data_IF_562605929093
#
_entry.id   IF_562605929093
#
_cell.length_a   1.000
_cell.length_b   1.000
_cell.length_c   1.000
_cell.angle_alpha   90.00
_cell.angle_beta   90.00
_cell.angle_gamma   90.00
#
_symmetry.space_group_name_H-M   'P 1'
#
loop_
_entity.id
_entity.type
_entity.pdbx_description
1 polymer ?
#
# COMPACT_ATOMS: atom_id res chain seq x y z
N UNK A 1 49.35 28.83 31.59
CA UNK A 1 47.77 28.71 32.29
C UNK A 1 47.60 28.84 30.83
N UNK A 2 47.37 28.36 29.66
CA UNK A 2 47.44 28.67 28.48
C UNK A 2 47.15 28.06 27.85
N UNK A 3 48.10 26.52 28.10
CA UNK A 3 48.04 25.61 26.95
C UNK A 3 46.71 24.26 27.24
N UNK A 4 46.14 23.74 28.81
CA UNK A 4 45.38 23.60 29.09
C UNK A 4 44.08 23.94 28.43
N UNK A 5 43.63 25.34 27.62
CA UNK A 5 42.86 25.32 27.20
C UNK A 5 42.43 25.05 25.61
N UNK A 6 43.81 25.02 24.74
CA UNK A 6 44.05 23.88 23.67
C UNK A 6 43.29 23.15 22.84
N UNK A 7 44.01 22.16 24.21
CA UNK A 7 43.65 20.66 24.15
C UNK A 7 42.18 20.38 24.31
N UNK A 8 41.06 21.23 25.32
CA UNK A 8 40.46 21.40 25.19
C UNK A 8 38.77 21.51 23.68
N UNK A 9 39.47 22.32 23.34
CA UNK A 9 39.12 22.93 21.84
C UNK A 9 39.50 21.55 20.85
N UNK A 10 40.46 21.45 21.05
CA UNK A 10 40.56 20.70 19.58
C UNK A 10 40.06 19.18 19.99
N UNK A 11 39.63 18.68 21.11
CA UNK A 11 38.66 17.52 21.38
C UNK A 11 37.07 17.80 21.11
N UNK A 12 36.81 19.28 21.22
CA UNK A 12 35.79 19.69 21.14
C UNK A 12 35.40 19.95 18.99
N UNK A 13 36.66 20.41 18.31
CA UNK A 13 36.60 20.55 17.10
C UNK A 13 36.72 19.18 16.45
N UNK A 14 37.22 18.08 17.32
CA UNK A 14 37.49 16.70 16.75
C UNK A 14 36.44 16.03 16.89
N UNK A 15 35.44 16.21 17.82
CA UNK A 15 34.01 16.13 17.89
C UNK A 15 33.15 16.10 17.12
N UNK A 16 33.68 17.17 16.05
CA UNK A 16 32.34 18.05 14.91
C UNK A 16 32.92 17.37 13.52
N UNK A 17 34.16 16.37 13.33
CA UNK A 17 34.38 15.61 11.93
C UNK A 17 34.38 14.56 12.06
N UNK A 18 33.49 13.63 12.66
CA UNK A 18 33.16 12.28 12.54
C UNK A 18 31.72 11.84 12.41
N UNK A 19 30.99 11.89 11.56
CA UNK A 19 30.02 12.18 11.22
C UNK A 19 28.93 13.01 10.24
N UNK A 20 29.51 13.39 8.95
CA UNK A 20 28.17 13.72 8.04
C UNK A 20 26.95 12.50 8.64
N UNK A 21 26.24 12.93 8.90
CA UNK A 21 25.17 11.78 9.86
C UNK A 21 23.95 12.85 8.95
N UNK A 22 23.44 12.40 7.88
CA UNK A 22 22.73 12.69 7.14
C UNK A 22 21.18 12.18 7.91
N UNK A 23 20.75 13.58 8.39
CA UNK A 23 19.80 13.12 10.30
C UNK A 23 18.69 14.06 10.82
N UNK A 24 18.51 14.81 9.75
CA UNK A 24 17.27 15.49 10.53
C UNK A 24 15.91 15.41 9.02
N UNK A 25 16.23 14.74 7.86
CA UNK A 25 15.01 14.90 7.08
C UNK A 25 15.13 13.35 6.93
N UNK A 26 13.59 12.95 6.59
CA UNK A 26 13.15 12.12 6.59
C UNK A 26 13.31 11.39 5.60
N UNK A 27 13.05 10.04 5.19
CA UNK A 27 13.48 9.70 3.76
C UNK A 27 12.74 9.79 2.76
N UNK A 28 11.30 9.96 2.68
CA UNK A 28 10.43 10.67 2.06
C UNK A 28 10.38 12.44 1.67
N UNK A 29 10.88 13.47 3.17
CA UNK A 29 10.90 14.37 3.22
C UNK A 29 9.43 15.03 3.01
N UNK A 30 8.63 14.45 3.25
CA UNK A 30 7.15 15.32 3.53
C UNK A 30 7.06 16.38 4.19
N UNK A 31 7.87 15.83 5.55
CA UNK A 31 7.47 16.93 6.82
C UNK A 31 6.02 17.25 7.38
N UNK A 32 5.63 15.79 7.64
CA UNK A 32 3.96 15.55 8.11
C UNK A 32 4.09 14.90 9.55
N UNK A 33 5.29 14.15 9.77
CA UNK A 33 6.09 13.97 11.17
C UNK A 33 6.52 14.69 11.71
N UNK A 34 6.59 14.86 13.41
CA UNK A 34 7.18 15.81 13.85
C UNK A 34 8.40 15.44 14.03
N UNK A 35 9.61 16.26 14.72
CA UNK A 35 10.92 15.42 14.69
C UNK A 35 10.84 14.52 16.21
N UNK A 36 10.06 14.77 16.98
CA UNK A 36 9.88 13.61 18.25
C UNK A 36 9.27 12.31 17.66
N UNK A 37 8.05 12.42 16.86
CA UNK A 37 7.50 10.89 15.97
C UNK A 37 8.84 10.22 15.25
N UNK A 38 9.56 11.02 14.27
CA UNK A 38 10.35 10.42 13.40
C UNK A 38 11.70 10.14 14.84
N UNK A 39 11.98 10.68 15.46
CA UNK A 39 12.92 10.14 16.67
C UNK A 39 12.56 8.51 16.94
N UNK A 40 11.13 8.73 17.54
CA UNK A 40 10.75 7.34 18.42
C UNK A 40 10.56 6.21 17.25
N UNK A 41 10.39 6.49 15.87
CA UNK A 41 10.33 5.24 14.75
C UNK A 41 11.36 5.03 14.79
N UNK A 42 12.75 5.87 14.48
CA UNK A 42 14.37 5.43 14.59
C UNK A 42 14.58 4.30 15.59
N UNK A 43 14.03 4.91 16.97
CA UNK A 43 14.26 4.28 17.78
C UNK A 43 13.57 2.71 18.09
N UNK A 44 12.62 2.69 17.47
CA UNK A 44 11.70 1.05 17.15
C UNK A 44 12.64 0.37 16.07
N UNK A 45 13.19 1.02 14.74
CA UNK A 45 13.54 0.21 13.96
C UNK A 45 15.30 -0.01 14.51
N UNK A 46 15.84 0.55 15.18
CA UNK A 46 17.17 0.48 15.77
C UNK A 46 16.71 -0.60 16.58
N UNK A 47 15.84 -0.88 17.75
CA UNK A 47 15.79 -1.71 18.48
C UNK A 47 15.20 -2.90 17.67
N UNK A 48 14.71 -2.93 16.79
CA UNK A 48 13.82 -4.47 15.94
C UNK A 48 15.57 -4.39 15.39
N UNK A 49 16.47 -3.98 14.79
CA UNK A 49 17.48 -4.38 14.14
C UNK A 49 19.12 -5.13 15.43
N UNK A 50 18.74 -4.45 16.47
CA UNK A 50 19.52 -5.22 17.59
C UNK A 50 19.21 -6.43 17.87
N UNK A 51 17.73 -6.78 18.17
CA UNK A 51 17.30 -7.81 18.59
C UNK A 51 17.65 -9.03 17.39
N UNK A 52 17.19 -8.35 16.22
CA UNK A 52 17.88 -9.97 15.37
C UNK A 52 19.45 -9.95 15.23
N UNK A 53 20.21 -8.76 15.54
CA UNK A 53 21.71 -9.04 15.57
C UNK A 53 22.25 -9.77 16.69
N UNK A 54 21.17 -9.89 17.79
CA UNK A 54 21.91 -10.81 19.29
C UNK A 54 21.38 -12.31 19.03
N UNK A 55 20.82 -12.64 17.92
CA UNK A 55 20.18 -14.44 17.92
C UNK A 55 21.49 -15.55 17.40
N UNK A 56 22.58 -14.35 16.78
CA UNK A 56 23.73 -15.16 16.27
C UNK A 56 24.83 -14.94 17.43
N UNK A 57 24.25 -14.61 18.30
CA UNK A 57 25.46 -15.02 19.79
C UNK A 57 24.44 -16.15 20.91
N UNK A 58 23.50 -16.28 20.60
CA UNK A 58 22.63 -17.04 21.88
C UNK A 58 22.05 -18.51 21.63
N UNK A 59 22.37 -19.05 20.22
CA UNK A 59 21.60 -20.22 20.02
C UNK A 59 22.62 -21.39 19.61
N UNK A 60 22.77 -22.55 19.86
CA UNK A 60 23.89 -23.45 19.64
C UNK A 60 23.33 -24.86 18.43
N UNK A 61 22.07 -24.27 18.09
CA UNK A 61 21.99 -25.27 16.57
C UNK A 61 21.71 -24.71 14.83
N UNK A 62 22.52 -24.75 14.08
CA UNK A 62 22.07 -24.04 12.80
C UNK A 62 20.86 -23.77 12.36
N UNK A 63 20.12 -24.87 12.54
CA UNK A 63 18.30 -24.93 12.02
C UNK A 63 17.19 -24.61 12.90
N UNK A 64 17.62 -24.15 14.31
CA UNK A 64 16.87 -23.61 14.97
C UNK A 64 17.29 -21.97 15.18
N UNK A 65 18.34 -21.39 14.55
CA UNK A 65 18.81 -20.34 14.20
C UNK A 65 18.47 -19.52 13.56
N UNK A 66 17.61 -20.00 12.22
CA UNK A 66 17.62 -20.08 10.93
C UNK A 66 15.91 -19.68 11.15
N UNK A 67 15.11 -20.39 11.84
CA UNK A 67 13.81 -19.78 11.95
C UNK A 67 13.62 -19.30 13.09
N UNK A 68 14.04 -19.11 13.89
CA UNK A 68 13.97 -17.93 15.26
C UNK A 68 14.78 -16.54 13.90
N UNK A 69 15.43 -16.66 13.50
CA UNK A 69 15.77 -15.33 12.61
C UNK A 69 14.53 -14.58 12.09
N UNK A 70 14.13 -15.58 11.24
CA UNK A 70 12.75 -15.43 10.85
C UNK A 70 11.92 -15.09 11.06
N UNK A 71 11.49 -15.71 12.48
CA UNK A 71 10.44 -14.92 13.20
C UNK A 71 10.54 -13.91 13.88
N UNK A 72 11.64 -13.70 14.36
CA UNK A 72 12.42 -12.30 14.87
C UNK A 72 12.39 -11.08 14.06
N UNK A 73 12.80 -11.43 12.96
CA UNK A 73 12.94 -10.46 11.70
C UNK A 73 11.22 -10.10 11.44
N UNK A 74 10.46 -11.02 11.20
CA UNK A 74 8.80 -10.53 11.13
C UNK A 74 8.59 -9.50 12.02
N UNK A 75 8.64 -9.88 13.52
CA UNK A 75 8.29 -8.81 14.67
C UNK A 75 8.94 -7.90 14.71
N UNK A 76 10.25 -8.02 14.26
CA UNK A 76 10.58 -6.36 13.54
C UNK A 76 9.87 -5.51 12.59
N UNK A 77 9.55 -5.90 11.28
CA UNK A 77 8.75 -5.82 10.64
C UNK A 77 7.68 -5.18 11.23
N UNK A 78 6.74 -5.77 11.97
CA UNK A 78 5.89 -5.87 12.64
C UNK A 78 5.73 -4.55 13.34
N UNK A 79 6.93 -4.40 14.32
CA UNK A 79 6.74 -3.46 15.05
C UNK A 79 6.77 -2.06 14.39
N UNK A 80 7.22 -1.99 13.16
CA UNK A 80 7.77 -0.73 12.39
C UNK A 80 5.82 -0.58 11.74
N UNK A 81 5.30 -1.64 11.36
CA UNK A 81 4.05 -1.62 10.66
C UNK A 81 2.85 -0.30 11.68
N UNK A 82 3.18 -1.44 12.92
CA UNK A 82 2.14 -0.61 14.04
C UNK A 82 1.83 0.59 14.31
N UNK A 83 3.12 1.06 14.22
CA UNK A 83 2.86 2.45 14.71
C UNK A 83 1.88 3.54 14.14
N UNK A 84 1.54 4.09 15.52
CA UNK A 84 0.19 4.67 15.43
C UNK A 84 -1.25 3.93 14.93
N UNK A 85 -1.32 2.75 14.78
CA UNK A 85 -2.44 1.93 14.85
C UNK A 85 -3.82 2.13 16.00
N UNK A 86 -2.99 2.39 16.96
CA UNK A 86 -4.41 2.69 17.73
C UNK A 86 -5.10 4.02 17.44
N UNK A 87 -4.46 5.33 16.76
CA UNK A 87 -5.10 6.50 16.40
C UNK A 87 -5.38 6.17 15.09
N UNK A 88 -4.96 5.07 14.45
CA UNK A 88 -6.02 5.09 12.99
C UNK A 88 -7.59 4.60 13.56
N UNK A 89 -7.77 3.40 14.53
CA UNK A 89 -8.35 3.42 14.80
C UNK A 89 -9.50 4.09 15.36
N UNK A 90 -9.07 4.99 15.83
CA UNK A 90 -9.52 6.44 16.97
C UNK A 90 -10.39 7.20 15.77
N UNK A 91 -9.47 7.65 14.68
CA UNK A 91 -9.69 8.71 13.32
C UNK A 91 -10.86 7.80 12.29
N UNK A 92 -10.95 6.61 12.60
CA UNK A 92 -12.15 5.97 11.46
C UNK A 92 -12.95 5.68 12.18
N UNK A 93 -12.99 5.58 13.99
CA UNK A 93 -14.11 5.53 14.67
C UNK A 93 -14.94 7.35 14.54
N UNK A 94 -13.68 7.80 15.15
CA UNK A 94 -14.18 9.56 15.18
C UNK A 94 -15.02 10.04 14.41
N UNK A 95 -14.16 9.97 12.26
CA UNK A 95 -14.11 10.77 11.64
C UNK A 95 -14.91 9.85 10.30
N UNK A 96 -14.03 9.09 9.71
CA UNK A 96 -14.69 8.22 8.91
C UNK A 96 -16.35 7.68 8.92
N UNK A 97 -16.53 7.15 10.07
CA UNK A 97 -17.54 6.23 10.11
C UNK A 97 -18.85 7.12 10.40
N UNK A 98 -18.56 8.06 11.04
CA UNK A 98 -19.85 9.47 11.51
C UNK A 98 -19.77 10.49 10.38
N UNK A 99 -18.81 10.68 9.60
CA UNK A 99 -19.21 11.81 8.86
C UNK A 99 -19.00 11.25 7.18
N UNK A 100 -18.48 10.35 6.71
CA UNK A 100 -18.72 9.93 5.27
C UNK A 100 -20.21 10.29 4.73
N UNK A 101 -20.71 10.22 3.48
CA UNK A 101 -21.50 10.39 3.12
C UNK A 101 -21.75 8.77 2.43
N UNK A 102 -22.45 7.35 3.11
CA UNK A 102 -22.40 6.34 2.86
C UNK A 102 -23.27 6.05 1.40
N UNK A 103 -24.60 7.13 1.40
CA UNK A 103 -24.99 6.16 -0.02
C UNK A 103 -23.95 6.53 -1.13
N UNK A 104 -23.05 8.08 -1.30
CA UNK A 104 -21.84 7.86 -2.28
C UNK A 104 -20.77 6.90 -2.03
N UNK A 105 -20.68 6.87 -0.59
CA UNK A 105 -19.75 5.48 -0.38
C UNK A 105 -20.07 4.61 -1.32
N UNK A 106 -21.56 4.07 -0.90
CA UNK A 106 -21.50 2.67 -1.42
C UNK A 106 -22.09 2.90 -3.26
N UNK A 107 -22.04 3.88 -3.74
CA UNK A 107 -21.70 4.35 -5.22
C UNK A 107 -20.45 3.71 -5.69
N UNK A 108 -19.93 4.58 -4.98
CA UNK A 108 -18.56 4.42 -5.14
C UNK A 108 -17.58 3.06 -5.35
N UNK A 109 -17.79 2.14 -3.99
CA UNK A 109 -17.45 0.85 -3.66
C UNK A 109 -18.19 -0.02 -4.83
N UNK A 110 -19.11 0.39 -5.69
CA UNK A 110 -19.82 -0.69 -7.05
C UNK A 110 -18.45 -0.55 -8.09
N UNK A 111 -17.80 0.79 -8.60
CA UNK A 111 -16.81 1.04 -9.00
C UNK A 111 -15.05 0.17 -9.16
N UNK A 112 -15.48 -0.15 -8.05
CA UNK A 112 -14.54 -0.72 -7.53
C UNK A 112 -13.59 -0.18 -6.58
N UNK A 113 -13.70 0.96 -5.86
CA UNK A 113 -13.01 1.57 -4.78
C UNK A 113 -13.15 0.52 -3.29
N UNK A 114 -11.84 0.46 -2.58
CA UNK A 114 -12.21 0.15 -1.34
C UNK A 114 -12.95 0.67 -0.65
N UNK A 115 -13.68 0.25 0.13
CA UNK A 115 -14.84 1.22 1.50
C UNK A 115 -14.22 2.24 2.18
N UNK A 116 -12.94 1.83 2.64
CA UNK A 116 -11.72 3.28 3.00
C UNK A 116 -12.09 4.20 2.10
N UNK A 117 -11.80 4.12 0.93
CA UNK A 117 -11.21 5.12 0.38
C UNK A 117 -12.92 5.79 -0.44
N UNK A 118 -13.35 5.12 -0.54
CA UNK A 118 -15.08 5.52 -0.94
C UNK A 118 -15.27 6.53 0.03
N UNK A 119 -15.23 5.96 1.43
CA UNK A 119 -15.86 6.81 2.54
C UNK A 119 -14.75 8.12 2.96
N UNK A 120 -13.37 7.86 2.52
CA UNK A 120 -12.60 9.20 2.78
C UNK A 120 -13.00 10.26 1.66
N UNK A 121 -13.07 9.78 0.67
CA UNK A 121 -13.49 10.82 -0.23
C UNK A 121 -14.81 11.18 -0.55
N UNK A 122 -15.40 11.07 0.63
CA UNK A 122 -16.97 11.17 0.60
C UNK A 122 -17.00 12.61 1.67
N UNK A 123 -15.60 12.09 2.37
CA UNK A 123 -15.89 13.33 3.73
C UNK A 123 -16.01 14.95 3.58
N UNK A 124 -15.96 15.99 4.15
CA UNK A 124 -15.82 17.40 4.33
C UNK A 124 -14.51 17.57 3.84
N UNK A 125 -13.82 18.93 2.99
CA UNK A 125 -12.73 18.98 3.36
C UNK A 125 -11.97 19.25 4.03
N UNK A 126 -11.93 19.81 5.53
CA UNK A 126 -11.54 19.58 6.13
C UNK A 126 -11.01 18.27 7.03
N UNK A 127 -11.94 17.64 7.26
CA UNK A 127 -11.22 15.83 7.64
C UNK A 127 -10.55 14.92 6.58
N UNK A 128 -11.09 15.29 4.93
CA UNK A 128 -10.37 14.73 4.52
C UNK A 128 -8.43 15.28 4.20
N UNK A 129 -8.13 16.89 5.28
CA UNK A 129 -6.80 17.32 5.10
C UNK A 129 -6.42 16.30 6.08
N UNK A 130 -7.03 16.14 7.37
CA UNK A 130 -6.87 15.59 8.88
C UNK A 130 -6.35 14.12 8.30
N UNK A 131 -7.03 13.58 7.51
CA UNK A 131 -6.79 12.16 7.52
C UNK A 131 -5.57 11.60 6.34
N UNK A 132 -5.68 12.89 5.74
CA UNK A 132 -4.48 12.46 4.97
C UNK A 132 -2.86 13.13 5.66
N UNK A 133 -3.09 14.28 6.30
CA UNK A 133 -1.46 14.77 7.35
C UNK A 133 -1.89 13.64 8.24
N UNK A 134 -1.99 13.04 8.80
CA UNK A 134 -2.32 11.59 9.33
C UNK A 134 -1.62 10.53 9.02
N UNK A 135 -2.01 9.89 7.69
CA UNK A 135 -2.05 8.94 7.02
C UNK A 135 -0.26 9.04 6.19
N UNK A 136 -0.27 10.14 6.36
CA UNK A 136 1.15 11.17 5.70
C UNK A 136 2.46 10.62 6.83
N UNK A 137 1.95 11.85 7.63
CA UNK A 137 2.91 11.64 9.28
C UNK A 137 3.14 9.84 9.47
N UNK A 138 2.02 8.91 9.34
CA UNK A 138 2.24 7.72 9.98
C UNK A 138 3.28 7.23 9.26
N UNK A 139 2.93 7.16 7.48
CA UNK A 139 3.99 6.61 6.17
C UNK A 139 5.34 7.19 6.90
N UNK A 140 5.40 7.96 7.01
CA UNK A 140 7.17 8.67 6.97
C UNK A 140 7.68 8.29 8.27
N UNK A 141 6.81 8.18 9.59
CA UNK A 141 7.16 7.54 10.61
C UNK A 141 7.81 5.56 10.05
N UNK A 142 7.08 5.11 9.51
CA UNK A 142 7.29 3.76 9.45
C UNK A 142 7.89 3.39 8.25
N UNK A 143 8.10 4.52 7.66
CA UNK A 143 9.34 4.00 6.42
C UNK A 143 10.81 4.75 7.35
N UNK A 144 10.79 5.47 8.02
CA UNK A 144 12.00 6.25 9.09
C UNK A 144 12.65 4.67 10.12
N UNK A 145 11.33 3.95 10.54
CA UNK A 145 11.63 2.88 11.34
C UNK A 145 12.49 2.10 10.53
N UNK A 146 12.01 1.15 8.96
CA UNK A 146 12.39 0.40 8.13
C UNK A 146 13.63 1.06 7.57
N UNK A 147 13.87 2.42 7.65
CA UNK A 147 15.39 2.27 7.40
C UNK A 147 16.62 2.18 8.19
N UNK A 148 16.32 1.98 9.75
CA UNK A 148 16.82 2.08 10.57
C UNK A 148 17.09 0.33 10.66
N UNK A 149 15.63 -0.27 10.30
CA UNK A 149 15.70 -1.62 11.09
C UNK A 149 16.55 -2.92 9.26
N UNK A 150 15.98 -2.59 8.45
CA UNK A 150 16.49 -3.10 6.63
C UNK A 150 16.98 -2.16 5.91
N UNK A 151 17.34 -0.68 6.77
CA UNK A 151 18.51 0.29 5.83
C UNK A 151 18.01 0.58 4.02
N UNK A 152 18.39 1.47 3.77
CA UNK A 152 18.17 2.49 2.92
C UNK A 152 17.77 1.75 2.01
N UNK A 153 18.50 0.52 1.14
CA UNK A 153 18.33 -0.36 0.08
C UNK A 153 16.92 -0.59 -0.10
N UNK A 154 16.52 -1.44 1.29
CA UNK A 154 15.21 -2.50 1.09
C UNK A 154 14.12 -1.07 1.41
N UNK A 155 14.26 -0.42 2.02
CA UNK A 155 13.65 1.05 2.20
C UNK A 155 12.93 1.78 0.87
N UNK A 156 13.68 1.53 -0.11
CA UNK A 156 13.69 1.81 -1.22
C UNK A 156 12.80 1.78 -1.67
N UNK A 157 13.57 0.00 -1.98
CA UNK A 157 12.80 -0.92 -2.69
C UNK A 157 10.73 -0.76 -2.52
N UNK A 158 10.71 -1.09 -0.92
CA UNK A 158 9.53 -0.69 -0.75
C UNK A 158 8.34 0.50 -0.56
N UNK A 159 9.37 1.67 -1.06
CA UNK A 159 8.73 2.78 -1.38
C UNK A 159 7.94 2.46 -2.99
N UNK A 160 8.98 2.23 -3.97
CA UNK A 160 8.25 1.38 -4.84
C UNK A 160 7.28 0.48 -5.29
N UNK A 161 7.22 -0.86 -4.16
CA UNK A 161 6.29 -1.56 -4.25
C UNK A 161 5.23 -0.76 -3.90
N UNK A 162 5.25 -0.52 -2.70
CA UNK A 162 3.75 0.50 -2.33
C UNK A 162 3.18 2.03 -3.31
N UNK A 163 3.91 2.36 -4.13
CA UNK A 163 3.77 2.95 -5.23
C UNK A 163 3.12 2.32 -6.68
N UNK A 164 3.02 0.72 -6.14
CA UNK A 164 2.34 -0.49 -7.24
C UNK A 164 1.03 -0.35 -6.98
N UNK A 165 -0.12 0.03 -5.67
CA UNK A 165 -0.58 0.45 -5.62
C UNK A 165 -1.47 1.73 -5.68
N UNK A 166 -2.34 1.91 -6.29
CA UNK A 166 -3.22 3.17 -6.61
C UNK A 166 -3.45 4.39 -5.57
N UNK A 167 -3.63 3.89 -4.46
CA UNK A 167 -3.85 4.76 -3.39
C UNK A 167 -2.63 5.38 -2.96
N UNK A 168 -1.69 4.30 -2.53
CA UNK A 168 -0.18 4.70 -1.99
C UNK A 168 -0.10 5.46 -3.36
N UNK A 169 0.12 5.20 -4.44
CA UNK A 169 0.87 5.95 -5.74
C UNK A 169 0.52 7.45 -5.33
N UNK A 170 -0.88 7.58 -5.29
CA UNK A 170 -1.23 9.27 -4.90
C UNK A 170 -1.14 10.06 -3.87
N UNK A 171 -1.09 9.26 -2.84
CA UNK A 171 -0.49 9.85 -1.37
C UNK A 171 1.35 9.98 -1.35
N UNK A 172 2.13 9.33 -2.17
CA UNK A 172 3.02 9.43 -2.29
C UNK A 172 3.46 10.81 -3.20
N UNK A 173 3.04 10.70 -4.46
CA UNK A 173 3.14 11.90 -5.48
C UNK A 173 1.89 12.80 -5.21
N UNK A 174 1.25 13.18 -4.61
CA UNK A 174 0.67 14.43 -4.45
C UNK A 174 0.27 14.88 -3.23
N UNK A 175 -0.52 13.32 -2.35
CA UNK A 175 -1.23 13.84 -1.32
C UNK A 175 -0.17 14.40 0.04
N UNK A 176 1.01 13.83 0.03
CA UNK A 176 1.84 14.06 0.88
C UNK A 176 2.53 15.23 0.62
N UNK A 177 3.05 15.68 -0.54
CA UNK A 177 3.86 16.41 -1.84
C UNK A 177 3.17 17.97 -1.61
N UNK A 178 1.51 18.40 -1.96
CA UNK A 178 0.66 19.04 -1.56
C UNK A 178 -0.23 18.98 -1.35
N UNK A 179 -0.30 19.82 0.14
CA UNK A 179 -1.77 19.97 0.77
C UNK A 179 -3.10 20.15 0.35
N UNK A 180 -2.89 21.03 -0.91
CA UNK A 180 -4.26 21.54 -1.15
C UNK A 180 -4.67 20.15 -2.02
N UNK A 181 -4.19 19.30 -2.65
CA UNK A 181 -4.15 18.56 -3.76
C UNK A 181 -6.02 17.87 -3.53
N UNK A 182 -5.58 16.85 -1.56
CA UNK A 182 -6.85 16.57 -1.39
C UNK A 182 -8.13 16.93 -1.17
N UNK A 183 -7.93 17.94 -0.63
CA UNK A 183 -8.90 18.78 -0.02
C UNK A 183 -9.26 19.14 -1.49
N UNK A 184 -8.84 19.87 -2.55
CA UNK A 184 -9.83 20.11 -3.46
C UNK A 184 -9.73 19.13 -5.12
N UNK A 185 -9.86 17.72 -5.06
CA UNK A 185 -9.75 17.04 -6.13
C UNK A 185 -10.55 15.55 -5.23
N UNK A 186 -10.81 15.36 -4.57
CA UNK A 186 -11.76 14.44 -3.58
C UNK A 186 -12.92 14.82 -3.59
N UNK A 187 -13.43 16.22 -2.80
CA UNK A 187 -14.32 16.40 -2.72
C UNK A 187 -16.01 16.13 -3.84
N UNK A 188 -15.14 16.29 -4.59
CA UNK A 188 -16.15 16.42 -5.86
C UNK A 188 -16.03 14.66 -6.65
N UNK A 189 -15.50 14.34 -6.62
CA UNK A 189 -15.28 12.77 -6.66
C UNK A 189 -16.45 11.64 -6.10
N UNK A 190 -16.61 12.67 -4.79
CA UNK A 190 -17.12 12.12 -3.37
C UNK A 190 -18.63 12.38 -4.07
N UNK A 191 -19.05 12.98 -5.01
CA UNK A 191 -20.78 13.75 -4.65
C UNK A 191 -20.86 12.78 -6.38
N UNK A 192 -21.05 11.86 -5.88
CA UNK A 192 -21.54 10.86 -6.65
C UNK A 192 -22.56 11.15 -7.84
N UNK A 193 -23.46 11.52 -7.24
CA UNK A 193 -24.79 12.03 -8.34
C UNK A 193 -25.01 12.65 -9.09
N UNK A 194 -23.79 13.35 -9.69
CA UNK A 194 -23.08 14.25 -10.77
C UNK A 194 -22.75 13.46 -11.81
N UNK A 195 -22.10 12.18 -11.62
CA UNK A 195 -21.37 11.52 -12.69
C UNK A 195 -21.33 9.95 -12.61
N UNK A 196 -21.74 9.35 -11.85
CA UNK A 196 -21.91 7.88 -11.54
C UNK A 196 -23.02 7.37 -12.55
N UNK A 197 -24.64 8.49 -12.02
CA UNK A 197 -25.60 7.68 -12.90
C UNK A 197 -25.57 7.72 -14.29
N UNK A 198 -24.79 8.47 -15.17
CA UNK A 198 -24.37 8.37 -16.30
C UNK A 198 -24.16 7.26 -17.14
N UNK A 199 -23.27 6.24 -16.43
CA UNK A 199 -22.44 4.92 -16.32
C UNK A 199 -22.90 4.21 -15.62
N UNK A 200 -24.06 3.84 -15.02
CA UNK A 200 -24.68 2.80 -14.30
C UNK A 200 -24.71 1.58 -15.22
N UNK A 201 -25.08 1.53 -16.62
CA UNK A 201 -25.11 0.04 -17.28
C UNK A 201 -23.53 -0.29 -17.53
N UNK A 202 -22.27 0.38 -17.72
CA UNK A 202 -21.04 0.04 -17.67
C UNK A 202 -20.51 -0.76 -16.02
N UNK A 203 -21.00 0.10 -15.34
CA UNK A 203 -20.74 -0.06 -13.66
C UNK A 203 -21.68 -1.47 -13.43
N UNK A 204 -23.27 -1.69 -13.88
CA UNK A 204 -23.40 -3.37 -13.70
C UNK A 204 -22.80 -4.00 -14.50
N UNK A 205 -22.80 -4.04 -15.11
CA UNK A 205 -21.95 -5.08 -15.90
C UNK A 205 -20.68 -5.45 -16.02
N UNK A 206 -19.88 -4.35 -15.65
CA UNK A 206 -18.69 -4.86 -14.62
C UNK A 206 -18.73 -5.19 -12.71
N UNK A 207 -19.88 -4.99 -12.24
CA UNK A 207 -20.06 -5.43 -11.24
C UNK A 207 -20.20 -6.90 -11.56
N UNK A 208 -21.29 -7.53 -12.26
CA UNK A 208 -21.68 -8.83 -12.52
C UNK A 208 -20.58 -9.73 -13.45
N UNK A 209 -19.40 -8.87 -14.14
CA UNK A 209 -18.89 -9.81 -14.77
C UNK A 209 -17.83 -10.28 -13.22
N UNK A 210 -17.26 -8.98 -12.70
CA UNK A 210 -15.97 -9.02 -11.54
C UNK A 210 -16.77 -10.02 -10.65
N UNK A 211 -17.46 -10.34 -9.71
CA UNK A 211 -18.27 -11.27 -8.75
C UNK A 211 -18.26 -12.41 -9.20
N UNK A 212 -18.93 -12.60 -10.78
CA UNK A 212 -18.93 -14.01 -11.34
C UNK A 212 -17.37 -14.81 -11.65
N UNK A 213 -16.52 -13.66 -11.91
CA UNK A 213 -15.53 -14.30 -12.08
C UNK A 213 -14.58 -14.37 -11.06
N UNK A 214 -14.41 -13.82 -9.68
CA UNK A 214 -13.88 -13.66 -8.34
C UNK A 214 -14.43 -15.41 -7.92
N UNK A 215 -16.01 -15.34 -7.37
CA UNK A 215 -16.44 -16.63 -6.97
C UNK A 215 -15.87 -18.01 -7.59
N UNK A 216 -15.88 -17.78 -9.04
CA UNK A 216 -14.76 -18.76 -9.64
C UNK A 216 -13.70 -19.58 -9.80
N UNK A 217 -12.97 -18.31 -10.04
CA UNK A 217 -11.44 -18.04 -9.48
C UNK A 217 -10.82 -18.37 -8.14
N UNK A 218 -11.80 -18.55 -6.83
CA UNK A 218 -12.33 -18.96 -5.57
C UNK A 218 -12.02 -20.50 -5.72
N UNK A 219 -13.75 -20.91 -6.46
CA UNK A 219 -13.41 -22.46 -6.50
C UNK A 219 -12.23 -23.06 -7.30
N UNK A 220 -11.73 -22.57 -8.07
CA UNK A 220 -11.13 -23.47 -9.23
C UNK A 220 -9.67 -23.42 -8.54
N UNK A 221 -9.46 -22.62 -7.53
CA UNK A 221 -7.42 -22.28 -7.28
C UNK A 221 -7.89 -23.14 -6.02
N UNK A 222 -8.99 -22.92 -4.97
CA UNK A 222 -8.26 -23.75 -3.81
C UNK A 222 -8.87 -25.21 -3.96
N UNK A 223 -9.64 -25.95 -5.38
CA UNK A 223 -9.70 -27.16 -5.98
C UNK A 223 -8.21 -27.59 -6.47
N UNK A 224 -7.31 -26.53 -7.11
CA UNK A 224 -6.37 -27.04 -7.30
C UNK A 224 -5.00 -27.16 -6.27
N UNK A 225 -4.90 -26.52 -5.50
CA UNK A 225 -4.29 -26.23 -4.33
C UNK A 225 -4.69 -27.45 -3.31
N UNK A 226 -5.95 -28.08 -2.85
CA UNK A 226 -6.35 -28.92 -2.25
C UNK A 226 -5.80 -30.90 -3.10
N UNK A 227 -6.01 -30.49 -4.22
CA UNK A 227 -5.66 -31.37 -5.97
C UNK A 227 -4.28 -31.54 -5.43
N UNK A 228 -3.47 -30.99 -5.87
CA UNK A 228 -2.34 -30.93 -5.58
C UNK A 228 -1.35 -31.40 -4.45
N UNK A 229 -2.00 -31.43 -3.10
CA UNK A 229 -1.68 -32.21 -2.14
C UNK A 229 -1.88 -33.65 -2.33
N UNK A 230 -2.91 -33.72 -2.69
CA UNK A 230 -2.89 -35.21 -2.59
C UNK A 230 -2.11 -36.45 -3.98
N UNK A 231 -1.44 -35.24 -4.99
CA UNK A 231 -0.69 -35.76 -6.05
C UNK A 231 0.72 -36.23 -5.53
N UNK A 232 1.36 -37.38 -5.69
CA UNK A 232 2.60 -37.30 -5.06
C UNK A 232 4.02 -37.07 -6.62
N UNK A 233 3.30 -36.60 -7.73
CA UNK A 233 4.40 -36.68 -8.48
C UNK A 233 4.43 -35.45 -9.11
N UNK A 234 5.23 -34.89 -9.08
CA UNK A 234 5.61 -33.32 -8.91
C UNK A 234 5.20 -32.53 -10.39
N UNK A 235 5.42 -33.69 -11.51
CA UNK A 235 5.01 -33.23 -12.83
C UNK A 235 3.34 -32.98 -13.33
N UNK A 236 2.76 -34.10 -12.19
CA UNK A 236 1.49 -33.89 -12.13
C UNK A 236 0.50 -32.74 -11.68
N UNK A 237 1.46 -32.85 -10.16
CA UNK A 237 1.31 -31.08 -9.78
C UNK A 237 1.64 -30.32 -10.74
N UNK A 238 2.48 -29.68 -11.05
CA UNK A 238 2.84 -28.30 -12.03
C UNK A 238 1.97 -28.70 -13.54
N UNK A 239 1.20 -29.49 -13.77
CA UNK A 239 0.25 -29.60 -14.93
C UNK A 239 -0.97 -28.68 -14.29
N UNK A 240 -1.53 -29.94 -12.93
CA UNK A 240 -2.42 -29.44 -12.47
C UNK A 240 -2.60 -27.64 -12.26
N UNK A 241 -1.77 -27.35 -11.73
CA UNK A 241 -1.34 -25.98 -11.26
C UNK A 241 -1.01 -25.11 -12.44
N UNK A 242 -0.52 -25.20 -13.41
CA UNK A 242 -0.46 -24.42 -14.99
C UNK A 242 -1.62 -24.43 -15.33
N UNK A 243 -2.37 -25.40 -15.40
CA UNK A 243 -3.45 -25.34 -16.19
C UNK A 243 -4.55 -24.30 -15.91
N UNK A 244 -4.03 -24.45 -14.02
CA UNK A 244 -5.50 -23.81 -13.57
C UNK A 244 -5.33 -22.41 -13.84
N UNK A 245 -3.90 -21.83 -13.23
CA UNK A 245 -3.21 -20.34 -13.83
C UNK A 245 -3.39 -20.08 -15.07
N UNK A 246 -3.60 -20.66 -15.91
CA UNK A 246 -3.81 -20.30 -16.92
C UNK A 246 -5.21 -19.85 -17.32
N UNK A 247 -6.32 -20.69 -16.97
CA UNK A 247 -7.74 -20.41 -16.75
C UNK A 247 -8.14 -19.18 -16.09
N UNK A 248 -7.49 -19.08 -14.88
CA UNK A 248 -7.32 -17.75 -14.29
C UNK A 248 -7.45 -16.48 -14.91
N UNK A 249 -5.96 -16.44 -15.35
CA UNK A 249 -5.56 -15.20 -16.25
C UNK A 249 -6.44 -15.14 -17.17
N UNK A 250 -7.01 -16.36 -18.12
CA UNK A 250 -7.82 -16.08 -19.00
C UNK A 250 -9.40 -15.12 -18.64
N UNK A 251 -9.51 -16.08 -17.47
CA UNK A 251 -11.33 -15.44 -16.96
C UNK A 251 -10.61 -14.00 -16.62
N UNK A 252 -10.09 -13.54 -15.90
CA UNK A 252 -8.95 -12.23 -15.78
C UNK A 252 -9.52 -11.49 -16.69
N UNK A 253 -8.87 -11.60 -17.77
CA UNK A 253 -8.71 -11.11 -18.71
C UNK A 253 -10.71 -10.49 -19.14
N UNK A 254 -11.53 -10.85 -18.86
CA UNK A 254 -12.80 -10.79 -18.86
C UNK A 254 -13.25 -9.41 -17.94
N UNK A 255 -12.69 -9.83 -16.84
CA UNK A 255 -12.54 -8.63 -15.60
C UNK A 255 -12.19 -7.37 -16.15
N UNK A 256 -11.30 -7.51 -17.01
CA UNK A 256 -10.09 -6.28 -17.42
C UNK A 256 -10.76 -5.61 -18.67
N UNK A 257 -11.46 -6.29 -19.20
CA UNK A 257 -12.21 -5.98 -20.47
C UNK A 257 -13.36 -4.84 -19.85
N UNK A 258 -14.22 -5.58 -19.21
CA UNK A 258 -15.38 -4.77 -18.45
C UNK A 258 -15.19 -3.56 -17.84
N UNK A 259 -13.67 -3.75 -17.04
CA UNK A 259 -13.10 -2.84 -16.21
C UNK A 259 -12.92 -1.16 -16.96
N UNK A 260 -12.46 -1.87 -18.22
CA UNK A 260 -12.00 -0.65 -19.28
C UNK A 260 -13.31 -0.06 -19.92
N UNK A 261 -14.23 -0.53 -19.91
CA UNK A 261 -15.48 -0.06 -20.55
C UNK A 261 -16.08 0.81 -19.49
N UNK A 262 -16.14 0.59 -18.22
CA UNK A 262 -16.75 1.39 -16.82
C UNK A 262 -15.63 2.08 -16.73
N UNK A 263 -14.70 2.27 -16.70
CA UNK A 263 -13.56 3.14 -16.50
C UNK A 263 -13.85 4.23 -17.38
N UNK A 264 -13.97 4.06 -18.56
CA UNK A 264 -13.74 4.94 -20.06
C UNK A 264 -15.20 5.88 -19.71
N UNK A 265 -15.78 5.41 -19.28
CA UNK A 265 -17.30 5.82 -18.84
C UNK A 265 -17.34 7.17 -17.98
N UNK A 266 -16.50 6.22 -16.51
CA UNK A 266 -16.64 7.66 -15.64
C UNK A 266 -15.12 8.53 -15.71
N UNK A 267 -14.28 8.00 -16.47
CA UNK A 267 -13.14 9.12 -17.04
C UNK A 267 -13.65 9.96 -17.43
N UNK A 268 -14.61 10.04 -18.70
CA UNK A 268 -15.27 11.13 -19.49
C UNK A 268 -16.12 11.71 -18.60
N UNK A 269 -16.83 11.38 -17.54
CA UNK A 269 -17.53 11.90 -16.76
C UNK A 269 -17.14 12.90 -15.72
N UNK A 270 -15.99 12.07 -15.27
CA UNK A 270 -15.26 13.05 -13.92
C UNK A 270 -14.67 14.00 -14.72
N UNK A 271 -14.41 14.23 -15.74
CA UNK A 271 -13.80 15.25 -16.18
C UNK A 271 -14.51 16.64 -16.56
N UNK A 272 -15.59 16.50 -17.10
CA UNK A 272 -17.20 17.14 -17.48
C UNK A 272 -17.26 17.54 -16.35
N UNK A 273 -17.48 16.98 -15.36
CA UNK A 273 -17.81 17.31 -13.81
C UNK A 273 -16.83 18.03 -12.59
N UNK A 274 -15.96 17.40 -12.50
CA UNK A 274 -15.00 17.71 -11.78
C UNK A 274 -13.78 17.86 -12.15
N UNK A 275 -13.26 17.91 -13.73
CA UNK A 275 -12.14 18.31 -13.96
C UNK A 275 -11.11 17.51 -14.49
N UNK A 276 -10.01 17.55 -14.53
CA UNK A 276 -9.02 16.59 -15.17
C UNK A 276 -7.96 16.02 -14.03
N UNK A 277 -7.53 17.12 -12.91
CA UNK A 277 -7.12 16.32 -11.98
C UNK A 277 -8.00 15.12 -11.16
N UNK A 278 -9.48 15.24 -10.87
CA UNK A 278 -10.39 14.41 -10.32
C UNK A 278 -10.12 13.04 -11.17
N UNK A 279 -10.44 13.54 -12.38
CA UNK A 279 -10.55 12.32 -13.45
C UNK A 279 -8.96 11.47 -13.56
N UNK A 280 -7.84 12.22 -13.16
CA UNK A 280 -6.28 11.78 -13.15
C UNK A 280 -6.22 10.74 -11.93
N UNK A 281 -6.46 10.99 -10.90
CA UNK A 281 -6.83 10.86 -9.34
C UNK A 281 -7.59 9.34 -9.45
N UNK A 282 -8.61 9.63 -9.50
CA UNK A 282 -9.42 8.19 -10.20
C UNK A 282 -9.13 7.23 -10.49
N UNK A 283 -8.62 7.76 -12.44
CA UNK A 283 -7.82 6.84 -12.97
C UNK A 283 -6.73 5.93 -12.10
N UNK A 284 -5.75 6.87 -11.57
CA UNK A 284 -5.01 6.42 -10.52
C UNK A 284 -5.43 5.36 -9.53
N UNK A 285 -5.77 5.58 -8.71
CA UNK A 285 -6.79 4.60 -7.40
C UNK A 285 -7.19 3.35 -7.88
N UNK A 286 -8.10 3.52 -9.22
CA UNK A 286 -8.70 2.18 -9.96
C UNK A 286 -7.51 1.51 -10.56
N UNK A 287 -6.86 2.25 -11.46
CA UNK A 287 -5.89 1.56 -12.54
C UNK A 287 -4.83 0.71 -12.04
N UNK A 288 -3.98 1.29 -11.04
CA UNK A 288 -2.72 1.19 -10.50
C UNK A 288 -2.75 0.06 -10.04
N UNK A 289 -2.42 -1.25 -10.09
CA UNK A 289 -2.60 -2.36 -8.93
C UNK A 289 -3.75 -2.94 -9.19
N UNK A 290 -4.60 -2.99 -10.25
CA UNK A 290 -6.58 -3.46 -10.19
C UNK A 290 -5.77 -5.04 -10.04
N UNK A 291 -5.13 -5.84 -10.36
CA UNK A 291 -5.36 -6.95 -10.62
C UNK A 291 -4.74 -7.43 -9.16
N UNK A 292 -3.82 -6.61 -8.88
CA UNK A 292 -3.17 -6.93 -7.23
C UNK A 292 -4.47 -6.86 -6.48
N UNK A 293 -4.64 -5.97 -6.48
CA UNK A 293 -5.93 -5.94 -5.63
C UNK A 293 -7.19 -6.55 -5.85
N UNK A 294 -7.42 -7.24 -6.97
CA UNK A 294 -8.60 -8.43 -7.14
C UNK A 294 -8.37 -9.62 -6.88
N UNK A 295 -6.70 -10.08 -6.59
CA UNK A 295 -6.52 -11.20 -6.44
C UNK A 295 -6.22 -11.20 -4.43
N UNK A 296 -6.87 -12.35 -4.24
CA UNK A 296 -6.51 -12.91 -2.88
C UNK A 296 -5.05 -12.60 -2.76
N UNK A 297 -4.10 -12.40 -1.37
CA UNK A 297 -2.44 -12.76 -1.35
C UNK A 297 -2.14 -13.36 -2.11
N UNK A 298 -2.39 -14.84 -1.25
CA UNK A 298 -1.64 -16.13 -2.09
C UNK A 298 -1.89 -16.27 -3.56
N UNK A 299 -3.12 -15.98 -4.49
CA UNK A 299 -3.19 -15.99 -5.89
C UNK A 299 -2.29 -15.00 -6.21
N UNK A 300 -2.07 -13.70 -5.40
CA UNK A 300 -0.87 -12.77 -5.96
C UNK A 300 0.80 -13.35 -5.67
N UNK A 301 0.67 -14.17 -4.91
CA UNK A 301 2.01 -14.37 -4.84
C UNK A 301 2.45 -15.46 -5.41
N UNK A 302 1.63 -16.35 -5.64
CA UNK A 302 1.86 -17.64 -6.73
C UNK A 302 1.83 -17.06 -7.97
N UNK A 303 1.11 -15.73 -9.09
CA UNK A 303 1.57 -14.92 -10.11
C UNK A 303 2.81 -14.89 -10.09
N UNK A 304 3.71 -13.90 -8.88
CA UNK A 304 4.65 -13.17 -9.01
C UNK A 304 5.76 -14.36 -8.88
N UNK A 305 5.49 -15.59 -8.41
CA UNK A 305 6.46 -16.23 -7.24
C UNK A 305 6.68 -17.33 -9.07
N UNK A 306 5.74 -17.75 -9.80
CA UNK A 306 5.71 -18.44 -10.96
C UNK A 306 5.51 -17.60 -12.03
N UNK A 307 6.59 -16.49 -12.28
CA UNK A 307 5.89 -15.23 -13.62
C UNK A 307 4.80 -15.39 -14.29
N UNK A 308 3.67 -16.05 -13.97
CA UNK A 308 2.90 -15.70 -14.79
C UNK A 308 2.44 -14.42 -15.45
N UNK A 309 2.02 -14.74 -16.68
CA UNK A 309 1.69 -13.53 -17.63
C UNK A 309 0.37 -12.48 -17.14
N UNK A 310 0.20 -11.66 -17.54
CA UNK A 310 -1.24 -10.93 -17.05
C UNK A 310 -1.94 -11.36 -18.46
N UNK A 311 -3.13 -11.12 -18.22
CA UNK A 311 -3.76 -11.06 -19.87
C UNK A 311 -3.83 -10.14 -20.27
N UNK A 312 -3.67 -9.78 -22.25
CA UNK A 312 -3.42 -8.50 -22.93
C UNK A 312 -4.53 -7.43 -22.38
N UNK A 313 -6.20 -7.87 -22.26
CA UNK A 313 -6.99 -6.78 -21.69
C UNK A 313 -6.36 -6.34 -20.85
N UNK A 314 -5.41 -6.84 -19.58
CA UNK A 314 -5.54 -6.24 -18.21
C UNK A 314 -3.92 -5.47 -19.01
N UNK A 315 -3.73 -4.91 -19.71
CA UNK A 315 -2.04 -3.91 -20.47
C UNK A 315 -2.57 -2.53 -20.07
N UNK A 316 -1.69 -1.64 -19.26
CA UNK A 316 -1.95 -0.42 -18.48
C UNK A 316 -3.18 -1.08 -17.49
N UNK A 317 -3.13 -1.47 -16.62
CA UNK A 317 -3.80 -1.48 -15.90
C UNK A 317 -3.21 -2.24 -14.17
#
# INVERSE_FOLDING_TARGET
MVIRLLFLLIILINYSFCGVGVGDISIVGWGKATNEQLQNARIIGMKARQNVLQIDKKTSSPFSIARDRKLIYLDGLQQCNQIDDEKIAELNEMIIEKMARNEDSKKLERIGLTTFFAKFVTLPKLQIKQVVDFACAKHEQQLECGLQYEGRKETLKRIEELKMDGANKLMFEKECVDESFAPNVYPCIGESSKWIDNCEKEIDEYQRIREKINDKIERIYDAAVETVKFIKDDTSKSHVFHGTMKYINYSEGSKCLAFKQMRLCLLSEVVKTCGHESAKALNTTLSVGYLRNERSERLQMDFETFDYPGHQFCDGL
#
